data_IF_029432360506
#
_entry.id   IF_029432360506
#
_cell.length_a   1.000
_cell.length_b   1.000
_cell.length_c   1.000
_cell.angle_alpha   90.00
_cell.angle_beta   90.00
_cell.angle_gamma   90.00
#
_symmetry.space_group_name_H-M   'P 1'
#
loop_
_entity.id
_entity.type
_entity.pdbx_description
1 polymer ?
#
# COMPACT_ATOMS: atom_id res chain seq x y z
N UNK A 1 -16.24 60.17 38.65
CA UNK A 1 -17.18 59.46 37.40
C UNK A 1 -16.04 58.45 37.30
N UNK A 2 -16.71 57.09 37.64
CA UNK A 2 -15.70 56.11 37.14
C UNK A 2 -16.40 55.66 35.64
N UNK A 3 -15.84 55.37 34.78
CA UNK A 3 -16.02 54.24 33.45
C UNK A 3 -15.23 52.92 33.15
N UNK A 4 -16.13 51.94 33.54
CA UNK A 4 -15.99 50.85 33.62
C UNK A 4 -15.41 50.28 32.13
N UNK A 5 -14.27 49.43 32.04
CA UNK A 5 -13.84 49.09 30.53
C UNK A 5 -14.63 47.45 31.12
N UNK A 6 -15.63 47.07 29.97
CA UNK A 6 -16.02 46.03 29.96
C UNK A 6 -15.60 44.83 29.47
N UNK A 7 -15.57 43.75 30.12
CA UNK A 7 -14.96 42.62 29.81
C UNK A 7 -15.88 41.83 28.76
N UNK A 8 -14.97 41.60 27.82
CA UNK A 8 -16.33 40.20 26.64
C UNK A 8 -15.24 39.95 25.70
N UNK A 9 -14.46 38.68 26.84
CA UNK A 9 -13.55 37.72 25.63
C UNK A 9 -14.85 36.57 25.48
N UNK A 10 -15.64 36.78 24.55
CA UNK A 10 -16.45 35.55 24.35
C UNK A 10 -15.07 34.30 23.25
N UNK A 11 -15.32 33.33 24.30
CA UNK A 11 -14.73 31.61 24.22
C UNK A 11 -15.05 31.66 22.44
N UNK A 12 -14.36 32.12 21.23
CA UNK A 12 -14.57 31.21 20.25
C UNK A 12 -13.69 30.04 20.20
N UNK A 13 -14.84 28.84 20.75
CA UNK A 13 -14.14 27.74 20.21
C UNK A 13 -14.09 27.04 18.88
N UNK A 14 -12.54 27.60 18.79
CA UNK A 14 -12.17 27.01 16.92
C UNK A 14 -13.02 25.61 16.67
N UNK A 15 -13.70 25.61 15.72
CA UNK A 15 -14.50 24.40 15.61
C UNK A 15 -12.96 23.38 14.74
N UNK A 16 -12.61 22.11 15.32
CA UNK A 16 -11.93 21.33 14.41
C UNK A 16 -12.37 21.06 13.09
N UNK A 17 -12.34 21.64 12.06
CA UNK A 17 -12.26 21.51 10.67
C UNK A 17 -12.24 20.17 10.14
N UNK A 18 -13.95 19.52 9.79
CA UNK A 18 -13.90 18.77 8.96
C UNK A 18 -12.98 18.36 8.05
N UNK A 19 -12.07 17.29 7.83
CA UNK A 19 -11.54 16.60 6.51
C UNK A 19 -11.73 17.42 5.21
N UNK A 20 -11.19 18.03 4.47
CA UNK A 20 -11.87 18.67 3.18
C UNK A 20 -12.08 17.85 2.01
N UNK A 21 -11.51 16.51 2.40
CA UNK A 21 -11.25 15.77 1.24
C UNK A 21 -12.12 14.31 1.96
N UNK A 22 -12.85 14.63 2.89
CA UNK A 22 -13.45 13.78 3.26
C UNK A 22 -15.07 13.28 2.38
N UNK A 23 -15.42 13.25 0.81
CA UNK A 23 -16.34 13.30 0.51
C UNK A 23 -17.05 11.44 0.02
N UNK A 24 -18.10 11.98 0.68
CA UNK A 24 -19.13 10.58 0.75
C UNK A 24 -19.65 10.46 -0.64
N UNK A 25 -19.57 9.41 -1.32
CA UNK A 25 -20.58 9.59 -2.09
C UNK A 25 -22.01 8.82 -1.49
N UNK A 26 -23.13 9.20 -2.27
CA UNK A 26 -24.21 8.43 -1.31
C UNK A 26 -24.28 6.75 -1.82
N UNK A 27 -25.13 6.13 -0.41
CA UNK A 27 -24.77 4.48 0.05
C UNK A 27 -26.34 4.04 -1.02
N UNK A 28 -26.70 4.98 -1.62
CA UNK A 28 -27.70 4.41 -2.70
C UNK A 28 -27.84 3.90 -3.74
N UNK A 29 -26.45 3.99 -4.49
CA UNK A 29 -25.81 3.59 -5.54
C UNK A 29 -25.71 1.92 -5.33
N UNK A 30 -25.68 1.19 -3.99
CA UNK A 30 -25.16 -0.25 -4.14
C UNK A 30 -26.07 -1.04 -4.88
N UNK A 31 -25.60 -1.73 -5.58
CA UNK A 31 -26.54 -2.92 -6.32
C UNK A 31 -26.74 -4.41 -5.28
N UNK A 32 -25.76 -4.51 -4.45
CA UNK A 32 -26.15 -5.78 -3.19
C UNK A 32 -24.88 -5.31 -2.28
N UNK A 33 -25.60 -5.67 -1.10
CA UNK A 33 -24.35 -5.52 0.08
C UNK A 33 -24.72 -6.92 0.90
N UNK A 34 -23.44 -7.26 1.17
CA UNK A 34 -23.26 -8.85 2.04
C UNK A 34 -23.75 -8.91 3.33
N UNK A 35 -24.20 -9.80 3.81
CA UNK A 35 -24.70 -9.99 5.20
C UNK A 35 -23.47 -9.76 5.93
N UNK A 36 -23.72 -9.18 7.19
CA UNK A 36 -22.50 -8.71 8.02
C UNK A 36 -21.82 -9.94 8.46
N UNK A 37 -20.93 -10.06 9.08
CA UNK A 37 -20.18 -11.48 9.22
C UNK A 37 -18.99 -12.43 8.69
N UNK A 38 -18.49 -12.85 9.21
CA UNK A 38 -17.34 -14.08 8.38
C UNK A 38 -17.76 -15.09 9.12
N UNK A 39 -18.41 -15.74 7.99
CA UNK A 39 -18.67 -17.52 7.84
C UNK A 39 -18.99 -18.22 6.91
N UNK A 40 -18.64 -19.60 6.67
CA UNK A 40 -18.95 -20.55 5.69
C UNK A 40 -19.95 -19.87 4.71
N UNK A 41 -20.94 -19.71 4.78
CA UNK A 41 -22.27 -19.22 4.03
C UNK A 41 -22.19 -17.66 3.18
N UNK A 42 -21.67 -17.16 3.83
CA UNK A 42 -20.60 -15.76 3.26
C UNK A 42 -19.70 -15.98 2.85
N UNK A 43 -18.55 -16.60 2.65
CA UNK A 43 -17.84 -16.85 1.58
C UNK A 43 -18.13 -18.16 0.47
N UNK A 44 -19.44 -18.65 0.73
CA UNK A 44 -20.05 -19.05 -0.24
C UNK A 44 -20.55 -18.57 -1.15
N UNK A 45 -21.10 -17.21 -0.53
CA UNK A 45 -22.24 -16.64 -1.38
C UNK A 45 -21.62 -15.66 -2.54
N UNK A 46 -20.70 -15.45 -1.55
CA UNK A 46 -19.13 -14.36 -2.39
C UNK A 46 -18.64 -15.33 -3.88
N UNK A 47 -18.70 -16.64 -3.29
CA UNK A 47 -17.83 -17.66 -4.77
C UNK A 47 -19.06 -17.79 -5.45
N UNK A 48 -20.28 -17.70 -5.07
CA UNK A 48 -21.69 -18.04 -5.94
C UNK A 48 -22.09 -17.20 -6.99
N UNK A 49 -22.11 -15.80 -6.15
CA UNK A 49 -22.16 -14.39 -7.12
C UNK A 49 -20.92 -13.93 -7.53
N UNK A 50 -19.83 -14.30 -7.02
CA UNK A 50 -18.82 -14.18 -8.96
C UNK A 50 -18.57 -15.11 -10.14
N UNK A 51 -19.47 -16.17 -9.85
CA UNK A 51 -19.60 -17.40 -10.58
C UNK A 51 -18.36 -18.15 -11.07
N UNK A 52 -17.57 -18.41 -9.71
CA UNK A 52 -16.12 -19.18 -9.50
C UNK A 52 -16.47 -20.74 -10.23
N UNK A 53 -15.16 -21.32 -10.42
CA UNK A 53 -15.43 -22.57 -10.59
C UNK A 53 -14.60 -22.99 -8.86
N UNK A 54 -15.78 -24.76 -8.87
CA UNK A 54 -15.32 -25.27 -7.51
C UNK A 54 -14.28 -25.51 -6.67
N UNK A 55 -12.98 -25.28 -7.59
CA UNK A 55 -11.76 -25.73 -6.87
C UNK A 55 -11.64 -23.95 -5.73
N UNK A 56 -12.09 -23.03 -6.62
CA UNK A 56 -11.63 -21.40 -5.93
C UNK A 56 -12.97 -21.56 -4.46
N UNK A 57 -13.75 -21.89 -4.93
CA UNK A 57 -15.13 -21.91 -3.54
C UNK A 57 -14.08 -23.28 -2.53
N UNK A 58 -14.01 -24.34 -3.20
CA UNK A 58 -13.17 -24.81 -1.99
C UNK A 58 -11.78 -24.33 -1.39
N UNK A 59 -11.03 -23.77 -2.14
CA UNK A 59 -10.21 -22.81 -1.70
C UNK A 59 -10.54 -21.60 -0.21
N UNK A 60 -11.38 -20.81 -0.80
CA UNK A 60 -11.77 -20.07 -0.33
C UNK A 60 -12.56 -20.80 1.53
N UNK A 61 -12.71 -21.74 1.32
CA UNK A 61 -13.58 -22.56 2.46
C UNK A 61 -12.62 -22.98 3.29
N UNK A 62 -11.96 -23.69 2.77
CA UNK A 62 -10.53 -23.97 3.53
C UNK A 62 -9.67 -22.91 3.76
N UNK A 63 -9.41 -21.40 3.48
CA UNK A 63 -8.82 -20.53 4.03
C UNK A 63 -9.77 -19.94 5.22
N UNK A 64 -11.17 -20.36 5.15
CA UNK A 64 -11.87 -19.53 6.64
C UNK A 64 -11.53 -20.18 7.36
N UNK A 65 -11.04 -21.67 7.40
CA UNK A 65 -11.02 -22.97 8.53
C UNK A 65 -9.40 -21.80 9.19
N UNK A 66 -8.52 -22.31 7.97
CA UNK A 66 -7.37 -21.72 8.46
C UNK A 66 -7.78 -20.44 9.22
N UNK A 67 -7.95 -19.22 8.74
CA UNK A 67 -8.02 -18.07 9.59
C UNK A 67 -8.92 -18.28 10.78
N UNK A 68 -9.75 -19.14 11.35
CA UNK A 68 -10.44 -19.94 12.12
C UNK A 68 -9.24 -20.59 13.41
N UNK A 69 -8.49 -21.01 13.37
CA UNK A 69 -7.61 -21.77 13.83
C UNK A 69 -6.47 -20.95 14.23
N UNK A 70 -6.08 -19.91 13.24
CA UNK A 70 -4.56 -19.02 13.77
C UNK A 70 -5.01 -18.35 14.99
N UNK A 71 -4.49 -18.23 15.89
CA UNK A 71 -4.33 -17.41 16.93
C UNK A 71 -3.88 -15.70 16.21
N UNK A 72 -4.86 -14.58 17.13
CA UNK A 72 -4.61 -13.29 16.38
C UNK A 72 -3.04 -13.17 16.92
N UNK A 73 -2.16 -12.44 15.76
CA UNK A 73 -0.96 -11.80 16.72
C UNK A 73 -0.66 -10.98 17.74
N UNK A 74 0.01 -11.07 18.76
CA UNK A 74 0.14 -10.74 19.95
C UNK A 74 1.16 -9.64 19.80
N UNK A 75 1.88 -9.59 18.71
CA UNK A 75 2.99 -8.72 18.36
C UNK A 75 2.72 -7.32 17.38
N UNK A 76 3.17 -6.28 16.74
CA UNK A 76 3.57 -5.53 15.77
C UNK A 76 2.41 -4.53 16.30
N UNK A 77 1.08 -4.66 16.77
CA UNK A 77 -0.04 -3.83 17.45
C UNK A 77 -0.96 -4.12 18.01
N UNK A 78 -1.94 -3.73 18.59
CA UNK A 78 -3.09 -4.06 19.03
C UNK A 78 -3.85 -4.65 18.43
N UNK A 79 -3.98 -5.52 17.89
CA UNK A 79 -5.45 -6.07 16.76
C UNK A 79 -6.96 -7.09 17.78
N UNK A 80 -6.67 -6.55 18.85
CA UNK A 80 -7.95 -7.05 19.43
C UNK A 80 -8.98 -6.54 19.72
N UNK A 81 -9.15 -5.44 18.95
CA UNK A 81 -10.43 -4.55 18.61
C UNK A 81 -10.75 -4.53 17.26
N UNK A 82 -10.36 -5.43 16.29
CA UNK A 82 -11.26 -5.77 15.11
C UNK A 82 -12.09 -6.86 15.40
N UNK A 83 -13.46 -6.52 15.57
CA UNK A 83 -14.99 -7.40 15.21
C UNK A 83 -15.06 -7.49 13.61
N UNK A 84 -14.02 -9.17 13.53
CA UNK A 84 -14.68 -9.40 12.14
C UNK A 84 -16.35 -10.01 11.75
N UNK A 85 -17.05 -9.82 13.24
CA UNK A 85 -18.43 -10.25 12.73
C UNK A 85 -19.61 -8.83 12.25
N UNK A 86 -18.83 -7.92 12.66
CA UNK A 86 -19.08 -6.52 12.04
C UNK A 86 -18.89 -5.79 10.68
N UNK A 87 -17.90 -6.34 9.94
CA UNK A 87 -17.53 -6.37 8.79
C UNK A 87 -18.48 -6.75 7.60
N UNK A 88 -18.74 -5.87 6.85
CA UNK A 88 -19.26 -6.71 4.92
C UNK A 88 -17.79 -6.66 4.43
N UNK A 89 -18.00 -7.89 4.28
CA UNK A 89 -16.79 -8.83 3.26
C UNK A 89 -16.81 -8.80 1.72
N UNK A 90 -18.14 -8.21 1.16
CA UNK A 90 -18.51 -8.23 -0.10
C UNK A 90 -19.52 -7.33 -0.18
N UNK A 91 -19.67 -5.99 -1.10
CA UNK A 91 -20.28 -5.20 -1.47
C UNK A 91 -20.43 -5.07 -3.02
N UNK A 92 -21.08 -5.08 -4.45
CA UNK A 92 -21.07 -4.76 -5.85
C UNK A 92 -21.79 -3.11 -5.75
N UNK A 93 -20.94 -2.57 -6.03
CA UNK A 93 -21.44 -1.21 -6.74
C UNK A 93 -21.96 -0.94 -7.62
N UNK A 94 -22.05 -1.84 -8.69
CA UNK A 94 -22.33 -1.22 -9.82
C UNK A 94 -22.97 -3.05 -10.86
N UNK A 95 -23.72 -2.86 -11.36
CA UNK A 95 -24.46 -3.97 -12.60
C UNK A 95 -23.47 -4.62 -13.37
N UNK A 96 -22.91 -3.82 -14.25
CA UNK A 96 -22.23 -3.84 -15.15
C UNK A 96 -21.04 -3.09 -14.87
N UNK A 97 -19.57 -3.28 -16.38
CA UNK A 97 -18.50 -2.58 -16.54
C UNK A 97 -18.19 -1.05 -16.68
N UNK A 98 -18.45 -0.37 -16.23
CA UNK A 98 -17.99 1.29 -16.79
C UNK A 98 -16.91 1.37 -18.21
N UNK A 99 -17.47 1.76 -19.18
CA UNK A 99 -16.13 1.37 -20.55
C UNK A 99 -15.48 2.23 -20.73
N UNK A 100 -15.79 4.00 -20.37
CA UNK A 100 -15.31 5.23 -21.09
C UNK A 100 -15.39 6.09 -19.72
N UNK A 101 -14.55 7.05 -19.62
CA UNK A 101 -14.26 8.09 -18.77
C UNK A 101 -15.26 9.18 -18.98
N UNK A 102 -16.44 9.38 -20.15
CA UNK A 102 -17.59 9.83 -19.70
C UNK A 102 -18.52 8.82 -19.27
N UNK A 103 -18.52 7.82 -19.01
CA UNK A 103 -18.96 6.95 -18.40
C UNK A 103 -19.17 7.05 -16.66
N UNK A 104 -18.30 7.32 -16.32
CA UNK A 104 -17.07 7.74 -14.63
C UNK A 104 -18.35 8.75 -14.13
N UNK A 105 -18.81 8.32 -12.98
CA UNK A 105 -19.66 9.33 -12.29
C UNK A 105 -19.33 11.01 -11.95
N UNK A 106 -20.08 11.52 -11.99
CA UNK A 106 -20.11 13.45 -12.11
C UNK A 106 -19.21 13.24 -11.10
N UNK A 107 -19.47 13.01 -9.91
CA UNK A 107 -18.77 13.31 -8.24
C UNK A 107 -17.38 12.86 -8.56
N UNK A 108 -17.10 11.82 -9.24
CA UNK A 108 -15.78 11.12 -9.54
C UNK A 108 -14.63 12.26 -10.04
N UNK A 109 -15.74 13.15 -11.56
CA UNK A 109 -14.83 13.67 -12.58
C UNK A 109 -14.76 15.09 -11.58
N UNK A 110 -15.56 15.56 -10.40
CA UNK A 110 -15.47 16.38 -9.84
C UNK A 110 -14.17 17.03 -8.71
N UNK A 111 -14.39 15.66 -8.25
CA UNK A 111 -12.66 15.01 -7.20
C UNK A 111 -12.01 15.68 -7.94
N UNK A 112 -11.24 15.16 -9.15
CA UNK A 112 -10.18 14.74 -9.98
C UNK A 112 -10.20 16.61 -10.47
N UNK A 113 -10.91 17.13 -10.73
CA UNK A 113 -11.13 18.97 -10.95
C UNK A 113 -10.82 19.81 -9.99
N UNK A 114 -10.92 18.73 -8.40
CA UNK A 114 -10.37 19.68 -7.19
C UNK A 114 -9.38 19.57 -6.60
N UNK A 115 -8.71 18.00 -6.84
CA UNK A 115 -7.15 17.99 -6.63
C UNK A 115 -6.12 18.86 -7.12
N UNK A 116 -6.72 19.65 -8.47
CA UNK A 116 -5.75 20.88 -8.53
C UNK A 116 -4.61 20.11 -9.69
N UNK A 117 -4.92 19.31 -10.06
CA UNK A 117 -3.86 18.91 -11.65
C UNK A 117 -3.67 19.36 -12.88
N UNK A 118 -2.84 20.02 -13.11
CA UNK A 118 -2.15 20.98 -13.66
C UNK A 118 -2.83 20.57 -14.89
N UNK A 119 -3.38 21.31 -16.19
CA UNK A 119 -4.03 21.42 -17.53
C UNK A 119 -2.64 20.81 -18.12
N UNK A 120 -1.78 20.95 -18.24
CA UNK A 120 -0.77 19.94 -19.22
C UNK A 120 -0.41 18.70 -18.60
N UNK A 121 -1.08 18.28 -17.63
CA UNK A 121 -1.08 16.50 -17.03
C UNK A 121 -2.15 16.18 -17.54
N UNK A 122 -3.53 16.55 -17.77
CA UNK A 122 -4.55 16.27 -18.19
C UNK A 122 -4.58 15.84 -19.31
N UNK A 123 -3.58 16.35 -20.06
CA UNK A 123 -3.21 16.07 -21.63
C UNK A 123 -2.80 14.52 -22.05
N UNK A 124 -2.03 14.05 -20.24
CA UNK A 124 -0.97 12.91 -20.43
C UNK A 124 -1.78 11.95 -19.61
N UNK A 125 -3.04 12.14 -18.68
CA UNK A 125 -3.82 11.56 -17.82
C UNK A 125 -4.79 11.19 -19.20
N UNK A 126 -5.01 11.73 -20.47
CA UNK A 126 -5.88 10.95 -21.38
C UNK A 126 -5.78 9.79 -21.64
N UNK A 127 -4.91 9.43 -21.22
CA UNK A 127 -4.65 7.66 -21.72
C UNK A 127 -4.30 6.87 -20.02
N UNK A 128 -4.64 7.70 -18.67
CA UNK A 128 -4.45 6.69 -17.59
C UNK A 128 -5.93 6.78 -16.95
N UNK A 129 -6.52 5.73 -16.87
CA UNK A 129 -7.95 5.68 -16.50
C UNK A 129 -7.81 4.56 -15.43
N UNK A 130 -8.49 5.33 -14.87
CA UNK A 130 -8.91 4.77 -12.89
C UNK A 130 -9.48 3.54 -12.80
N UNK A 131 -9.31 2.61 -11.73
CA UNK A 131 -9.93 1.68 -11.67
C UNK A 131 -11.27 2.26 -10.56
N UNK A 132 -12.30 2.14 -10.57
CA UNK A 132 -13.40 2.39 -10.02
C UNK A 132 -14.10 1.30 -9.11
N UNK A 133 -14.15 0.82 -7.46
CA UNK A 133 -14.77 -0.25 -6.94
C UNK A 133 -14.42 -1.42 -7.79
N UNK A 134 -13.49 -2.09 -8.31
CA UNK A 134 -12.93 -3.53 -8.63
C UNK A 134 -13.34 -3.03 -10.57
N UNK A 135 -13.36 -2.43 -10.50
CA UNK A 135 -13.86 -2.24 -12.53
C UNK A 135 -12.73 -1.49 -12.88
N UNK A 136 -11.91 -2.28 -14.03
CA UNK A 136 -10.25 -1.76 -15.06
C UNK A 136 -11.48 -0.54 -15.87
N UNK A 137 -11.22 0.52 -16.07
CA UNK A 137 -11.11 1.37 -17.25
C UNK A 137 -9.97 1.80 -17.80
N UNK A 138 -9.82 0.81 -19.44
CA UNK A 138 -8.86 1.26 -20.28
C UNK A 138 -8.94 1.20 -20.87
N UNK A 139 -8.99 2.01 -22.14
CA UNK A 139 -9.67 1.54 -23.68
C UNK A 139 -8.26 1.92 -24.78
N UNK A 140 -8.03 2.66 -24.73
CA UNK A 140 -6.98 2.68 -25.90
C UNK A 140 -5.57 1.40 -26.13
N UNK A 141 -5.08 2.01 -24.68
CA UNK A 141 -3.70 1.53 -24.10
C UNK A 141 -3.86 0.01 -23.87
N UNK A 142 -5.12 -0.44 -23.17
CA UNK A 142 -5.26 -2.00 -23.47
C UNK A 142 -4.97 -2.70 -24.73
N UNK A 143 -5.45 -2.17 -26.13
CA UNK A 143 -5.56 -3.36 -27.43
C UNK A 143 -3.92 -3.33 -27.58
N UNK A 144 -3.07 -1.98 -27.27
CA UNK A 144 -1.67 -1.92 -27.48
C UNK A 144 -0.62 -2.54 -26.77
N UNK A 145 -1.28 -2.89 -25.40
CA UNK A 145 -0.66 -3.91 -24.89
C UNK A 145 -0.93 -5.44 -25.13
N UNK A 146 -2.16 -5.90 -25.31
CA UNK A 146 -2.66 -6.91 -25.78
C UNK A 146 -2.13 -7.46 -27.12
N UNK A 147 -1.48 -7.08 -28.31
CA UNK A 147 -0.90 -6.79 -29.18
C UNK A 147 0.44 -7.59 -29.00
N UNK A 148 1.11 -6.80 -28.09
CA UNK A 148 1.89 -7.72 -27.46
C UNK A 148 1.93 -8.82 -26.34
N UNK A 149 0.55 -9.22 -25.87
CA UNK A 149 0.55 -10.07 -25.23
C UNK A 149 0.52 -10.12 -23.79
N UNK A 150 0.51 -8.78 -23.48
CA UNK A 150 0.51 -8.12 -21.89
C UNK A 150 -1.54 -8.53 -21.71
N UNK A 151 -1.40 -8.81 -20.67
CA UNK A 151 -2.57 -9.43 -19.89
C UNK A 151 -2.64 -8.30 -18.47
N UNK A 152 -3.58 -7.65 -18.71
CA UNK A 152 -3.58 -6.02 -17.49
C UNK A 152 -5.17 -6.58 -17.54
N UNK A 153 -5.68 -7.06 -16.29
CA UNK A 153 -7.26 -7.10 -15.90
C UNK A 153 -7.48 -7.65 -14.82
N UNK A 154 -8.41 -7.34 -14.18
CA UNK A 154 -8.86 -7.37 -12.84
C UNK A 154 -8.96 -9.17 -12.27
N UNK A 155 -8.77 -9.34 -10.86
CA UNK A 155 -8.35 -10.80 -10.74
C UNK A 155 -9.66 -11.74 -10.91
N UNK A 156 -10.75 -11.59 -10.79
CA UNK A 156 -12.11 -12.04 -11.22
C UNK A 156 -12.07 -12.28 -12.41
N UNK A 157 -11.75 -11.49 -13.78
CA UNK A 157 -11.82 -12.00 -14.62
C UNK A 157 -10.38 -12.68 -15.25
N UNK A 158 -9.30 -12.51 -14.53
CA UNK A 158 -8.26 -13.60 -14.59
C UNK A 158 -8.35 -14.80 -14.62
N UNK A 159 -9.15 -15.12 -13.52
CA UNK A 159 -9.97 -16.06 -13.01
C UNK A 159 -10.44 -17.40 -14.01
N UNK A 160 -11.71 -16.66 -14.29
CA UNK A 160 -12.48 -16.72 -15.43
C UNK A 160 -11.41 -16.92 -16.78
N UNK A 161 -11.39 -16.21 -17.75
CA UNK A 161 -10.75 -15.89 -18.48
C UNK A 161 -9.03 -16.69 -18.72
N UNK A 162 -8.38 -17.26 -17.75
CA UNK A 162 -7.21 -17.39 -18.01
C UNK A 162 -6.93 -18.78 -16.67
N UNK A 163 -7.37 -19.33 -16.96
CA UNK A 163 -8.02 -20.19 -15.74
C UNK A 163 -6.71 -20.91 -15.45
N UNK A 164 -6.15 -21.56 -16.31
CA UNK A 164 -4.44 -22.04 -16.43
C UNK A 164 -3.53 -21.72 -15.57
N UNK A 165 -3.37 -20.24 -16.46
CA UNK A 165 -2.39 -19.69 -15.70
C UNK A 165 -2.52 -18.79 -14.25
N UNK A 166 -3.89 -18.40 -14.32
CA UNK A 166 -4.41 -18.12 -12.80
C UNK A 166 -3.60 -19.20 -11.88
N UNK A 167 -4.04 -20.40 -12.42
CA UNK A 167 -4.15 -22.05 -11.41
C UNK A 167 -2.41 -21.84 -11.02
N UNK A 168 -1.25 -21.87 -12.00
CA UNK A 168 -0.64 -21.71 -12.07
C UNK A 168 0.40 -21.23 -10.69
N UNK A 169 -0.03 -19.85 -10.43
CA UNK A 169 0.08 -19.08 -9.58
C UNK A 169 -0.36 -18.22 -8.09
N UNK A 170 -1.50 -18.86 -8.60
CA UNK A 170 -2.31 -18.09 -7.58
C UNK A 170 -2.25 -18.73 -5.88
N UNK A 171 -1.74 -18.07 -5.14
CA UNK A 171 -1.72 -18.99 -3.62
C UNK A 171 -0.37 -19.89 -3.65
N UNK A 172 0.44 -19.54 -4.75
CA UNK A 172 2.31 -20.12 -4.27
C UNK A 172 2.57 -20.15 -3.37
N UNK A 173 2.55 -18.35 -3.76
CA UNK A 173 4.01 -17.67 -3.12
C UNK A 173 3.59 -17.37 -1.65
N UNK A 174 2.41 -16.68 -1.49
CA UNK A 174 1.21 -16.41 -0.44
C UNK A 174 0.35 -17.33 -0.25
N UNK A 175 0.62 -18.59 0.18
CA UNK A 175 -0.52 -19.54 0.29
C UNK A 175 -1.39 -19.09 1.30
N UNK A 176 -2.50 -19.75 2.33
CA UNK A 176 -3.58 -19.43 3.10
C UNK A 176 -2.90 -19.55 3.92
N UNK A 177 -2.17 -20.41 4.27
CA UNK A 177 -1.30 -20.62 5.71
C UNK A 177 -0.35 -19.93 6.11
N UNK A 178 0.59 -19.14 4.99
CA UNK A 178 1.30 -18.08 5.45
C UNK A 178 1.10 -17.28 7.07
N UNK A 179 -0.53 -16.58 6.82
CA UNK A 179 -0.26 -16.03 8.01
C UNK A 179 -1.68 -16.20 8.33
N UNK A 180 -2.28 -15.29 9.25
CA UNK A 180 -3.80 -15.78 9.72
C UNK A 180 -4.54 -14.40 8.42
N UNK A 181 -3.88 -12.90 8.71
CA UNK A 181 -4.68 -12.04 7.46
C UNK A 181 -4.40 -12.39 5.90
N UNK A 182 -3.59 -13.07 5.48
CA UNK A 182 -3.05 -14.15 4.42
C UNK A 182 -4.34 -15.06 4.10
N UNK A 183 -5.03 -16.06 5.22
CA UNK A 183 -6.06 -16.50 5.62
C UNK A 183 -7.39 -16.19 5.24
N UNK A 184 -7.44 -14.76 6.15
CA UNK A 184 -8.32 -14.04 6.02
C UNK A 184 -8.60 -13.41 4.39
N UNK A 185 -8.01 -12.71 3.59
CA UNK A 185 -7.47 -12.31 2.22
C UNK A 185 -8.24 -13.51 1.52
N UNK A 186 -7.60 -14.44 1.82
CA UNK A 186 -7.79 -15.88 0.44
C UNK A 186 -9.42 -16.00 0.80
N UNK A 187 -9.43 -15.96 1.81
CA UNK A 187 -11.37 -16.53 1.87
C UNK A 187 -12.30 -15.63 1.32
N UNK A 188 -11.81 -14.12 1.43
CA UNK A 188 -13.12 -13.20 1.04
C UNK A 188 -12.44 -12.48 0.01
N UNK A 189 -11.06 -12.58 -0.74
CA UNK A 189 -10.88 -11.32 -1.71
C UNK A 189 -11.46 -11.16 -2.65
N UNK A 190 -11.75 -9.83 -3.16
CA UNK A 190 -12.78 -9.03 -4.28
C UNK A 190 -12.13 -8.41 -4.68
N UNK A 191 -12.15 -8.28 -6.19
CA UNK A 191 -10.81 -7.21 -6.73
C UNK A 191 -9.51 -7.94 -6.59
N UNK A 192 -8.85 -6.88 -7.00
CA UNK A 192 -7.25 -6.88 -7.42
C UNK A 192 -6.66 -6.78 -8.96
N UNK A 193 -5.83 -6.59 -8.95
CA UNK A 193 -5.20 -6.87 -10.38
C UNK A 193 -4.40 -8.26 -10.75
N UNK A 194 -4.82 -8.38 -12.10
CA UNK A 194 -3.77 -9.44 -12.50
C UNK A 194 -2.85 -9.00 -13.90
N UNK A 195 -1.63 -9.48 -13.75
CA UNK A 195 -0.97 -8.41 -14.59
C UNK A 195 0.08 -9.79 -15.03
N UNK A 196 0.20 -10.30 -16.46
CA UNK A 196 1.15 -11.05 -17.12
C UNK A 196 1.56 -10.23 -18.34
N UNK A 197 3.07 -10.22 -18.12
CA UNK A 197 3.78 -9.66 -18.80
C UNK A 197 4.62 -10.90 -19.67
N UNK A 198 4.50 -10.61 -21.10
CA UNK A 198 5.34 -11.78 -21.67
C UNK A 198 6.99 -12.01 -22.07
N UNK A 199 7.35 -12.53 -22.47
CA UNK A 199 8.84 -12.79 -22.65
C UNK A 199 9.75 -11.97 -23.36
N UNK A 200 10.27 -10.94 -23.37
CA UNK A 200 11.15 -10.21 -23.57
C UNK A 200 10.40 -8.76 -24.02
N UNK A 201 9.07 -8.87 -23.79
CA UNK A 201 8.54 -7.51 -23.01
C UNK A 201 8.62 -6.31 -22.20
N UNK A 202 9.20 -4.67 -22.81
CA UNK A 202 9.29 -3.96 -21.90
C UNK A 202 7.99 -2.85 -22.00
N UNK A 203 7.35 -2.92 -20.92
CA UNK A 203 6.24 -1.56 -20.84
C UNK A 203 7.38 -0.79 -20.38
N UNK A 204 7.25 0.94 -20.97
CA UNK A 204 7.44 2.16 -20.79
C UNK A 204 7.32 2.69 -20.12
N UNK A 205 5.96 2.76 -19.77
CA UNK A 205 5.45 3.38 -19.11
C UNK A 205 4.56 2.79 -17.80
N UNK A 206 4.26 3.06 -16.29
CA UNK A 206 3.81 2.68 -15.47
C UNK A 206 2.36 2.40 -15.58
N UNK A 207 2.14 0.99 -15.77
CA UNK A 207 0.74 0.18 -15.12
C UNK A 207 0.03 0.78 -13.67
N UNK A 208 -0.99 1.92 -14.33
CA UNK A 208 -1.79 2.02 -12.55
C UNK A 208 -2.73 1.82 -12.27
N UNK A 209 -3.35 1.15 -11.34
CA UNK A 209 -4.21 0.40 -10.50
C UNK A 209 -4.47 1.69 -9.79
N UNK A 210 -5.67 2.36 -9.13
CA UNK A 210 -6.21 2.89 -7.89
C UNK A 210 -7.48 2.73 -7.56
N UNK A 211 -7.26 2.17 -6.02
CA UNK A 211 -8.21 1.87 -5.22
C UNK A 211 -8.72 2.80 -4.31
N UNK A 212 -10.04 2.55 -4.11
CA UNK A 212 -10.28 3.48 -3.35
C UNK A 212 -12.08 2.73 -2.58
N UNK A 213 -11.67 3.15 -0.65
CA UNK A 213 -12.78 2.50 -0.08
C UNK A 213 -13.84 3.94 -0.23
N UNK A 214 -14.73 3.66 -0.25
CA UNK A 214 -16.35 4.54 -0.56
C UNK A 214 -17.26 4.21 0.01
N UNK A 215 -17.19 3.07 0.93
CA UNK A 215 -18.67 2.47 2.23
C UNK A 215 -17.68 2.09 4.08
N UNK A 216 -18.75 2.90 4.33
CA UNK A 216 -18.48 2.73 5.59
C UNK A 216 -18.92 1.27 6.01
N UNK A 217 -17.70 0.80 7.41
CA UNK A 217 -18.01 -0.73 7.42
C UNK A 217 -17.55 -1.52 6.85
N UNK A 218 -17.08 -1.02 5.38
CA UNK A 218 -16.50 -2.16 4.65
C UNK A 218 -15.00 -2.87 4.70
N UNK A 219 -14.94 -3.74 4.58
CA UNK A 219 -13.89 -4.26 4.96
C UNK A 219 -12.85 -4.31 2.88
N UNK A 220 -11.78 -3.76 3.06
CA UNK A 220 -11.22 -4.02 1.02
C UNK A 220 -10.26 -5.37 1.13
N UNK A 221 -10.39 -6.70 0.40
CA UNK A 221 -9.88 -7.69 0.31
C UNK A 221 -9.26 -7.79 -0.60
N UNK A 222 -8.20 -7.12 -0.81
CA UNK A 222 -7.79 -6.90 -2.58
C UNK A 222 -6.49 -8.30 -2.89
N UNK A 223 -6.70 -9.03 -4.14
CA UNK A 223 -5.34 -9.77 -4.34
C UNK A 223 -4.70 -9.97 -5.44
N UNK A 224 -3.74 -8.86 -5.55
CA UNK A 224 -2.92 -8.57 -6.59
C UNK A 224 -1.66 -9.50 -7.16
N UNK A 225 -1.97 -10.26 -8.12
CA UNK A 225 -1.05 -11.39 -8.60
C UNK A 225 -0.34 -10.89 -10.03
N UNK A 226 0.82 -10.74 -9.99
CA UNK A 226 1.66 -10.38 -11.41
C UNK A 226 3.22 -11.42 -11.75
N UNK A 227 2.89 -11.53 -12.84
CA UNK A 227 4.51 -12.45 -13.56
C UNK A 227 4.79 -11.54 -14.46
N UNK A 228 6.12 -11.71 -14.34
CA UNK A 228 6.99 -10.42 -14.73
C UNK A 228 7.84 -11.90 -15.60
N UNK A 229 7.43 -12.28 -17.05
CA UNK A 229 8.29 -13.40 -17.83
C UNK A 229 9.77 -12.90 -18.53
N UNK A 230 10.54 -14.09 -19.13
CA UNK A 230 11.98 -13.65 -19.22
C UNK A 230 11.99 -12.72 -19.57
N UNK A 231 13.12 -11.84 -18.98
CA UNK A 231 13.71 -10.47 -19.64
C UNK A 231 12.55 -9.58 -19.92
N UNK A 232 11.57 -9.89 -19.53
CA UNK A 232 10.66 -8.95 -19.69
C UNK A 232 10.56 -7.72 -18.58
N UNK A 233 10.33 -6.25 -18.75
CA UNK A 233 10.33 -5.24 -17.61
C UNK A 233 8.86 -4.44 -17.86
N UNK A 234 8.26 -3.92 -16.16
CA UNK A 234 7.22 -3.03 -15.64
C UNK A 234 7.48 -2.84 -14.70
N UNK A 235 6.67 -1.52 -14.71
CA UNK A 235 6.53 -0.49 -13.69
C UNK A 235 5.00 -1.12 -12.96
N UNK A 236 4.72 -0.71 -11.99
CA UNK A 236 3.28 -0.85 -11.95
C UNK A 236 2.84 0.11 -10.45
N UNK A 237 1.63 0.90 -10.23
CA UNK A 237 1.89 1.82 -9.40
C UNK A 237 0.59 1.33 -8.74
N UNK A 238 0.17 1.07 -7.43
CA UNK A 238 -0.77 0.90 -6.53
C UNK A 238 -1.13 2.32 -6.00
N UNK A 239 -2.46 3.02 -5.95
CA UNK A 239 -2.59 4.14 -4.85
C UNK A 239 -3.68 3.71 -4.38
N UNK A 240 -3.91 3.93 -3.10
CA UNK A 240 -4.87 3.93 -2.12
C UNK A 240 -4.99 4.91 -1.21
N UNK A 241 -6.63 5.12 -1.62
CA UNK A 241 -6.88 6.18 -0.64
C UNK A 241 -8.20 6.28 -0.23
N UNK A 242 -8.34 6.71 1.33
CA UNK A 242 -10.15 6.30 1.44
C UNK A 242 -10.19 7.79 2.68
N UNK A 243 -11.49 8.60 2.13
CA UNK A 243 -12.27 9.28 2.86
C UNK A 243 -12.59 8.89 4.51
N UNK A 244 -12.56 9.70 5.70
CA UNK A 244 -12.91 9.98 6.99
C UNK A 244 -14.32 9.49 6.93
N UNK A 245 -14.11 8.09 7.37
CA UNK A 245 -15.27 7.26 8.58
C UNK A 245 -15.30 6.95 9.91
N UNK A 246 -16.23 7.39 10.53
CA UNK A 246 -16.57 6.95 11.82
C UNK A 246 -16.09 5.70 12.69
N UNK A 247 -16.33 4.66 11.63
CA UNK A 247 -16.16 3.51 12.22
C UNK A 247 -14.83 2.82 11.81
N UNK A 248 -14.28 1.89 12.72
CA UNK A 248 -13.16 1.24 12.03
C UNK A 248 -13.19 0.15 10.94
N UNK A 249 -12.19 0.14 10.22
CA UNK A 249 -12.50 -0.74 8.81
C UNK A 249 -10.99 -1.31 8.47
N UNK A 250 -10.84 -2.54 7.53
CA UNK A 250 -9.82 -3.12 8.02
C UNK A 250 -9.56 -2.89 6.02
N UNK A 251 -8.21 -2.96 5.95
CA UNK A 251 -7.70 -3.24 4.53
C UNK A 251 -7.06 -4.59 4.49
N UNK A 252 -7.21 -5.12 3.92
CA UNK A 252 -5.96 -6.64 4.23
C UNK A 252 -5.72 -7.16 2.61
N UNK A 253 -4.88 -6.68 2.45
CA UNK A 253 -4.12 -7.25 0.39
C UNK A 253 -3.07 -8.11 0.69
N UNK A 254 -2.76 -8.95 -0.19
CA UNK A 254 -2.42 -9.80 -0.30
C UNK A 254 -1.94 -9.21 -2.51
N UNK A 255 -0.28 -9.37 -2.31
CA UNK A 255 0.38 -9.22 -3.45
C UNK A 255 1.56 -9.96 -3.36
N UNK A 256 1.21 -10.77 -4.83
CA UNK A 256 1.98 -12.09 -5.10
C UNK A 256 2.82 -11.37 -6.63
N UNK A 257 3.92 -11.43 -6.51
CA UNK A 257 4.64 -11.03 -7.53
C UNK A 257 5.79 -12.34 -8.38
N UNK A 258 6.17 -12.61 -9.39
CA UNK A 258 6.80 -13.45 -9.66
C UNK A 258 7.70 -12.74 -10.66
N UNK A 259 9.37 -13.07 -11.06
CA UNK A 259 10.03 -11.99 -11.61
C UNK A 259 10.73 -13.06 -12.27
N UNK A 260 10.57 -13.51 -13.08
CA UNK A 260 11.41 -14.60 -14.03
C UNK A 260 12.77 -14.21 -14.26
N UNK A 261 13.77 -14.70 -14.77
CA UNK A 261 15.38 -14.45 -15.50
C UNK A 261 15.19 -14.03 -16.10
N UNK A 262 16.17 -12.65 -15.82
CA UNK A 262 16.80 -11.10 -16.23
C UNK A 262 15.24 -10.34 -16.56
N UNK A 263 13.90 -10.72 -15.53
CA UNK A 263 12.99 -9.69 -15.66
C UNK A 263 13.05 -8.55 -14.73
N UNK A 264 13.03 -7.52 -14.82
CA UNK A 264 12.66 -6.21 -14.10
C UNK A 264 11.34 -6.01 -13.71
N UNK A 265 11.22 -5.70 -12.51
CA UNK A 265 9.58 -5.15 -12.05
C UNK A 265 9.78 -4.62 -10.49
N UNK A 266 9.16 -3.40 -10.77
CA UNK A 266 8.85 -1.95 -9.97
C UNK A 266 7.47 -2.23 -9.15
N UNK A 267 7.36 -2.26 -8.06
CA UNK A 267 5.96 -2.19 -7.60
C UNK A 267 5.69 -1.01 -6.51
N UNK A 268 4.77 0.32 -6.65
CA UNK A 268 5.33 1.45 -6.39
C UNK A 268 3.84 1.34 -5.67
N UNK A 269 3.58 1.65 -4.13
CA UNK A 269 2.50 1.86 -3.73
C UNK A 269 2.23 3.00 -2.66
N UNK A 270 1.22 3.97 -2.70
CA UNK A 270 1.25 5.14 -2.14
C UNK A 270 0.12 5.03 -1.21
N UNK A 271 -0.26 5.07 0.29
CA UNK A 271 -0.81 4.86 0.65
C UNK A 271 -1.47 6.20 1.58
N UNK A 272 -2.66 6.45 1.37
CA UNK A 272 -3.09 7.54 2.78
C UNK A 272 -4.40 7.32 3.11
N UNK A 273 -4.27 6.49 4.55
CA UNK A 273 -5.72 5.92 5.00
C UNK A 273 -6.49 6.89 6.02
N UNK A 274 -7.20 6.47 6.53
CA UNK A 274 -7.75 7.45 7.38
C UNK A 274 -7.51 6.67 8.97
N UNK A 275 -7.62 7.56 9.74
CA UNK A 275 -7.00 7.07 11.24
C UNK A 275 -7.64 6.01 12.16
N UNK A 276 -9.20 5.39 11.78
CA UNK A 276 -9.45 4.49 11.70
C UNK A 276 -9.23 2.60 11.53
N UNK A 277 -8.50 3.12 10.01
CA UNK A 277 -8.62 1.60 9.23
C UNK A 277 -6.82 0.82 9.89
N UNK A 278 -7.22 -0.18 9.82
CA UNK A 278 -6.22 -1.19 10.44
C UNK A 278 -5.75 -1.67 8.53
N UNK A 279 -4.61 -1.66 8.31
CA UNK A 279 -3.71 -2.17 7.12
C UNK A 279 -2.98 -3.33 7.34
N UNK A 280 -3.19 -4.20 7.48
CA UNK A 280 -3.03 -5.54 7.52
C UNK A 280 -2.47 -6.23 6.06
N UNK A 281 -1.24 -6.30 5.51
CA UNK A 281 -1.08 -6.33 3.93
C UNK A 281 0.52 -7.17 4.33
N UNK A 282 0.01 -8.30 2.94
CA UNK A 282 1.26 -9.04 2.85
C UNK A 282 1.30 -9.46 1.78
N UNK A 283 3.13 -8.95 1.48
CA UNK A 283 3.34 -8.62 -0.14
C UNK A 283 4.74 -9.59 -0.09
N UNK A 284 4.78 -10.00 -1.22
CA UNK A 284 5.79 -11.07 -1.40
C UNK A 284 6.39 -11.28 -2.94
N UNK A 285 7.33 -10.93 -3.07
CA UNK A 285 7.95 -11.51 -4.43
C UNK A 285 8.90 -12.66 -4.52
N UNK A 286 9.02 -13.32 -6.06
CA UNK A 286 10.28 -14.32 -5.79
C UNK A 286 10.59 -13.88 -7.09
N UNK A 287 11.78 -13.30 -7.03
CA UNK A 287 13.18 -13.17 -8.15
C UNK A 287 13.65 -14.00 -8.36
N UNK A 288 13.83 -14.73 -9.82
CA UNK A 288 14.83 -15.62 -10.33
C UNK A 288 16.18 -15.32 -10.59
N UNK A 289 16.74 -15.69 -11.59
CA UNK A 289 18.33 -15.54 -11.88
C UNK A 289 18.40 -14.02 -13.15
N UNK A 290 19.15 -13.43 -12.44
CA UNK A 290 19.69 -11.85 -12.96
C UNK A 290 18.35 -11.16 -12.84
N UNK A 291 17.12 -11.42 -12.16
CA UNK A 291 16.08 -10.47 -12.43
C UNK A 291 16.11 -9.53 -11.33
N UNK A 292 15.41 -8.59 -11.39
CA UNK A 292 15.29 -6.85 -10.44
C UNK A 292 14.27 -7.45 -10.28
N UNK A 293 13.64 -7.01 -8.64
CA UNK A 293 12.96 -6.72 -8.39
C UNK A 293 12.67 -5.51 -7.05
N UNK A 294 11.98 -4.66 -7.67
CA UNK A 294 12.22 -3.37 -6.82
C UNK A 294 10.88 -3.08 -5.72
N UNK A 295 10.45 -2.36 -4.93
CA UNK A 295 9.04 -2.04 -3.93
C UNK A 295 9.68 -0.90 -3.29
N UNK A 296 8.79 0.13 -3.82
CA UNK A 296 8.59 1.74 -3.23
C UNK A 296 7.46 2.03 -2.97
N UNK A 297 7.83 2.72 -1.55
CA UNK A 297 6.52 2.17 -0.94
C UNK A 297 6.34 3.61 -0.07
N UNK A 298 5.34 3.69 -0.26
CA UNK A 298 4.62 5.23 0.86
C UNK A 298 3.34 5.16 1.62
N UNK A 299 3.75 4.84 3.28
CA UNK A 299 2.60 5.26 4.13
C UNK A 299 2.26 5.72 4.76
N UNK A 300 0.71 6.16 4.61
CA UNK A 300 0.66 7.48 5.61
C UNK A 300 -0.76 7.16 5.81
N UNK A 301 -1.24 7.96 7.03
CA UNK A 301 -2.78 7.17 7.42
C UNK A 301 -2.75 5.80 8.31
N UNK A 302 -3.62 5.37 8.21
CA UNK A 302 -3.83 4.51 9.33
C UNK A 302 -3.94 4.50 10.47
N UNK A 303 -4.99 3.53 11.52
CA UNK A 303 -4.63 3.18 13.21
C UNK A 303 -3.45 2.51 13.05
N UNK A 304 -3.40 1.41 12.60
CA UNK A 304 -1.89 0.35 12.78
C UNK A 304 -1.80 -0.24 11.51
N UNK A 305 -0.93 -0.05 10.49
CA UNK A 305 -0.06 -0.80 9.26
C UNK A 305 0.68 -1.87 10.00
N UNK A 306 0.54 -2.84 9.43
CA UNK A 306 1.52 -3.80 10.02
C UNK A 306 1.69 -4.41 7.92
N UNK A 307 2.96 -4.24 8.34
CA UNK A 307 4.05 -4.48 6.28
C UNK A 307 5.22 -4.58 6.00
N UNK A 308 5.58 -5.59 5.61
CA UNK A 308 6.22 -6.11 5.28
C UNK A 308 6.80 -6.82 3.85
N UNK A 309 6.76 -6.03 2.58
CA UNK A 309 6.91 -6.80 1.50
C UNK A 309 8.26 -7.69 1.66
N UNK A 310 8.43 -8.66 1.24
CA UNK A 310 9.17 -9.53 0.69
C UNK A 310 9.90 -9.91 -0.68
N UNK A 311 11.35 -9.96 -0.50
CA UNK A 311 11.69 -10.45 -1.78
C UNK A 311 12.33 -11.86 -1.58
N UNK A 312 11.88 -12.95 -1.79
CA UNK A 312 12.79 -14.07 -2.04
C UNK A 312 13.70 -14.27 -2.98
N UNK A 313 14.84 -13.93 -3.39
CA UNK A 313 16.09 -13.84 -4.06
C UNK A 313 16.36 -15.66 -4.34
N UNK A 314 15.47 -16.01 -5.60
CA UNK A 314 15.24 -17.62 -5.70
C UNK A 314 16.48 -18.43 -7.27
N UNK A 315 16.98 -17.28 -7.74
CA UNK A 315 17.86 -17.67 -8.73
C UNK A 315 19.29 -16.49 -8.59
N UNK A 316 20.07 -17.46 -9.07
CA UNK A 316 21.56 -16.33 -9.11
C UNK A 316 21.31 -15.52 -9.60
N UNK A 317 22.31 -14.38 -8.85
CA UNK A 317 22.25 -13.41 -9.37
C UNK A 317 21.29 -12.33 -9.10
N UNK A 318 19.84 -12.55 -8.98
CA UNK A 318 19.05 -11.84 -8.52
C UNK A 318 19.15 -10.86 -7.23
N UNK A 319 18.18 -10.03 -7.62
CA UNK A 319 18.65 -8.14 -6.85
C UNK A 319 17.13 -8.41 -6.24
N UNK A 320 17.17 -7.41 -4.91
CA UNK A 320 15.70 -6.63 -4.26
C UNK A 320 15.97 -5.63 -3.99
N UNK A 321 15.38 -4.69 -4.20
CA UNK A 321 15.44 -3.46 -3.46
C UNK A 321 13.84 -3.11 -2.64
N UNK A 322 13.83 -2.13 -1.66
CA UNK A 322 12.81 -1.96 -0.62
C UNK A 322 13.15 -0.23 -0.82
N UNK A 323 12.71 0.45 -1.12
CA UNK A 323 12.40 2.21 -0.61
C UNK A 323 11.31 1.89 0.00
N UNK A 324 10.83 2.00 1.46
CA UNK A 324 10.14 2.50 2.39
C UNK A 324 10.20 3.39 3.31
N UNK A 325 8.75 4.48 2.85
CA UNK A 325 8.98 5.43 3.90
C UNK A 325 7.47 5.49 4.73
N UNK A 326 7.56 5.59 6.44
CA UNK A 326 5.89 5.44 6.73
C UNK A 326 6.28 6.79 7.50
N UNK A 327 4.85 7.11 7.72
CA UNK A 327 4.31 8.73 8.66
C UNK A 327 3.41 8.43 9.99
N UNK A 328 3.77 8.68 11.12
CA UNK A 328 3.20 8.02 12.34
C UNK A 328 2.64 9.58 12.74
N UNK A 329 1.96 10.01 12.97
CA UNK A 329 0.84 11.26 13.64
C UNK A 329 0.04 10.19 14.40
N UNK A 330 -0.83 11.80 15.25
CA UNK A 330 -1.29 10.96 16.86
C UNK A 330 -2.35 9.91 16.78
N UNK A 331 -2.09 8.91 17.70
CA UNK A 331 -2.79 7.85 17.88
C UNK A 331 -2.44 6.27 17.07
N UNK A 332 -1.38 7.03 15.47
CA UNK A 332 -1.33 5.74 14.71
C UNK A 332 -0.07 4.94 15.22
N UNK A 333 0.17 3.80 14.60
CA UNK A 333 1.07 2.72 14.63
C UNK A 333 1.66 2.27 13.34
N UNK A 334 2.88 2.96 12.88
CA UNK A 334 3.64 1.65 11.65
C UNK A 334 4.40 0.92 11.71
N UNK A 335 3.96 0.09 11.53
CA UNK A 335 4.65 -1.31 11.77
C UNK A 335 4.75 -1.74 10.48
N UNK A 336 6.04 -1.24 10.00
CA UNK A 336 6.53 -1.09 8.95
C UNK A 336 7.63 -1.74 8.20
N UNK A 337 8.06 -2.80 7.25
CA UNK A 337 9.48 -2.68 7.16
C UNK A 337 9.86 -3.83 5.68
N UNK A 338 10.49 -4.11 5.82
CA UNK A 338 11.05 -5.36 4.59
C UNK A 338 11.38 -6.90 4.87
N UNK A 339 11.39 -7.50 4.16
CA UNK A 339 11.98 -8.63 4.11
C UNK A 339 13.13 -9.18 3.03
N UNK A 340 14.12 -9.55 3.07
CA UNK A 340 15.28 -10.17 1.86
C UNK A 340 15.31 -11.44 2.12
N UNK A 341 15.31 -12.91 1.68
CA UNK A 341 15.45 -13.78 1.72
C UNK A 341 16.37 -13.88 0.45
N UNK A 342 17.82 -14.60 1.12
CA UNK A 342 18.97 -14.63 -0.22
C UNK A 342 18.76 -16.10 -0.06
N UNK A 343 18.02 -17.34 -0.88
CA UNK A 343 18.25 -18.21 -1.22
C UNK A 343 18.98 -19.34 -2.85
N UNK A 344 19.33 -18.09 -3.10
CA UNK A 344 20.87 -18.69 -3.92
C UNK A 344 22.36 -18.03 -3.88
N UNK A 345 22.95 -18.04 -4.72
CA UNK A 345 24.17 -17.42 -4.78
C UNK A 345 24.34 -16.09 -5.61
N UNK A 346 25.49 -15.29 -5.01
CA UNK A 346 25.49 -13.81 -6.09
C UNK A 346 24.74 -13.12 -5.89
N UNK A 347 23.81 -13.29 -5.26
CA UNK A 347 22.45 -12.36 -4.87
C UNK A 347 22.40 -11.50 -4.30
N UNK A 348 22.08 -9.84 -4.59
CA UNK A 348 22.18 -8.66 -4.08
C UNK A 348 21.07 -7.88 -3.87
N UNK A 349 20.64 -7.57 -2.26
CA UNK A 349 19.89 -6.52 -1.72
C UNK A 349 19.97 -5.48 -1.11
N UNK A 350 19.03 -4.71 -1.21
CA UNK A 350 18.99 -2.82 -0.33
C UNK A 350 18.14 -2.76 0.03
N UNK A 351 17.74 -2.52 1.86
CA UNK A 351 16.36 -1.61 2.08
C UNK A 351 17.09 -0.58 2.51
N UNK A 352 15.86 0.55 2.02
CA UNK A 352 16.04 2.06 2.75
C UNK A 352 14.71 2.34 3.32
N UNK A 353 14.86 2.47 4.71
CA UNK A 353 13.45 2.52 5.26
C UNK A 353 13.79 3.59 5.91
N UNK A 354 12.92 4.88 5.75
CA UNK A 354 12.79 5.97 6.15
C UNK A 354 11.60 6.26 7.28
N UNK A 355 11.43 7.17 8.68
CA UNK A 355 10.27 7.19 9.52
C UNK A 355 10.13 8.41 9.96
N UNK A 356 8.93 8.77 9.91
CA UNK A 356 8.96 10.27 10.63
C UNK A 356 7.57 10.04 11.67
N UNK A 357 8.05 10.25 12.88
CA UNK A 357 6.70 10.45 13.96
C UNK A 357 6.45 11.82 15.13
N UNK A 358 5.55 12.20 14.78
CA UNK A 358 4.51 13.53 15.36
C UNK A 358 3.13 13.36 15.86
N UNK A 359 3.29 13.94 16.55
CA UNK A 359 2.10 13.99 17.33
C UNK A 359 2.09 13.10 18.75
N UNK A 360 2.67 12.42 19.21
CA UNK A 360 2.95 11.14 20.10
C UNK A 360 2.78 9.34 19.14
N UNK A 361 2.64 9.92 17.59
CA UNK A 361 2.47 8.93 16.94
C UNK A 361 3.90 8.14 16.76
N UNK A 362 3.70 6.79 16.08
CA UNK A 362 4.71 5.44 16.51
C UNK A 362 5.43 4.76 15.43
N UNK A 363 6.62 5.28 14.68
CA UNK A 363 7.03 4.16 13.69
C UNK A 363 7.43 2.92 14.45
N UNK A 364 7.56 2.05 13.54
CA UNK A 364 8.39 0.78 14.04
C UNK A 364 8.68 0.38 12.85
N UNK A 365 10.30 0.04 12.95
CA UNK A 365 11.14 -0.52 11.80
C UNK A 365 11.02 -2.00 11.94
N UNK A 366 10.49 -3.08 11.25
CA UNK A 366 11.23 -4.40 11.48
C UNK A 366 11.67 -4.97 9.75
N UNK A 367 12.86 -5.61 9.83
CA UNK A 367 13.36 -5.89 8.67
C UNK A 367 14.02 -7.51 9.28
N UNK A 368 14.24 -8.16 7.93
CA UNK A 368 14.73 -9.18 7.95
C UNK A 368 15.72 -9.33 6.95
N UNK A 369 16.78 -9.75 7.17
CA UNK A 369 17.79 -10.20 6.28
C UNK A 369 18.17 -11.57 6.82
N UNK A 370 17.60 -12.45 5.46
CA UNK A 370 17.69 -14.07 5.88
C UNK A 370 19.15 -14.55 4.77
N UNK A 371 19.95 -15.19 4.93
CA UNK A 371 20.95 -16.09 3.92
C UNK A 371 20.83 -17.76 4.21
N UNK A 372 20.37 -18.07 3.45
CA UNK A 372 19.95 -19.96 3.05
C UNK A 372 21.31 -20.23 3.21
N UNK A 373 21.64 -21.88 3.46
CA UNK A 373 22.67 -22.54 3.35
C UNK A 373 23.11 -22.22 1.95
N UNK A 374 24.33 -22.78 1.59
CA UNK A 374 24.86 -22.39 -0.10
C UNK A 374 24.85 -21.20 -0.45
N UNK A 375 23.89 -20.30 -0.13
CA UNK A 375 23.79 -18.74 -0.46
C UNK A 375 25.09 -18.03 -0.50
N UNK A 376 26.08 -18.25 -1.25
CA UNK A 376 27.54 -17.97 -1.13
C UNK A 376 27.55 -16.75 -1.75
N UNK A 377 28.13 -15.82 -1.69
CA UNK A 377 28.82 -14.44 -2.49
C UNK A 377 27.62 -13.15 -2.65
N UNK A 378 26.84 -13.77 -1.57
CA UNK A 378 25.67 -12.60 -1.11
C UNK A 378 26.11 -11.37 -0.37
N UNK A 379 25.27 -10.36 -0.79
CA UNK A 379 25.31 -9.11 -0.36
C UNK A 379 24.02 -7.94 -0.40
N UNK A 380 23.85 -7.32 1.12
CA UNK A 380 23.28 -6.94 1.15
C UNK A 380 23.29 -5.74 2.16
N UNK A 381 22.64 -4.56 2.05
CA UNK A 381 22.90 -3.08 2.97
C UNK A 381 21.36 -2.73 3.36
N UNK A 382 21.09 -2.48 4.61
CA UNK A 382 20.11 -1.64 5.22
C UNK A 382 20.22 -0.96 5.69
N UNK A 383 19.50 0.43 5.41
CA UNK A 383 19.78 1.92 6.02
C UNK A 383 17.99 2.14 6.76
N UNK A 384 18.32 2.24 8.20
CA UNK A 384 16.94 2.85 8.78
C UNK A 384 17.10 4.06 9.20
N UNK A 385 16.59 5.28 8.40
CA UNK A 385 16.34 6.52 9.04
C UNK A 385 15.23 6.74 9.80
N UNK A 386 15.37 7.30 10.89
CA UNK A 386 14.19 7.92 11.74
C UNK A 386 14.22 9.23 11.83
N UNK A 387 13.12 10.24 11.54
CA UNK A 387 12.86 11.86 12.25
C UNK A 387 11.47 12.03 13.06
N UNK A 388 12.02 12.18 13.95
CA UNK A 388 11.14 12.46 15.17
C UNK A 388 10.76 14.03 15.34
N UNK A 389 10.01 14.75 15.24
CA UNK A 389 9.29 16.03 15.39
C UNK A 389 8.83 16.46 16.53
N UNK A 390 9.16 15.62 17.45
CA UNK A 390 8.54 16.25 18.92
C UNK A 390 9.36 14.76 20.13
N UNK A 391 8.89 15.29 20.98
CA UNK A 391 9.89 14.48 22.18
C UNK A 391 8.32 13.37 23.08
N UNK A 392 7.07 13.53 22.47
CA UNK A 392 6.50 12.60 22.80
C UNK A 392 6.11 11.81 22.01
N UNK A 393 6.28 11.38 20.43
CA UNK A 393 6.58 10.79 19.54
C UNK A 393 7.92 9.25 19.83
N UNK A 394 7.72 8.54 18.67
CA UNK A 394 8.48 7.40 19.13
C UNK A 394 8.81 6.49 17.88
N UNK A 395 10.24 6.24 17.58
CA UNK A 395 10.55 5.34 16.60
C UNK A 395 11.38 4.07 17.50
N UNK A 396 10.84 2.79 16.64
CA UNK A 396 11.83 1.57 17.35
C UNK A 396 12.04 0.75 15.81
N UNK A 397 13.28 0.02 15.95
CA UNK A 397 14.25 -0.50 15.19
C UNK A 397 14.55 -2.04 15.65
N UNK A 398 13.47 -2.95 15.18
CA UNK A 398 14.05 -4.17 15.19
C UNK A 398 14.35 -5.18 13.82
N UNK A 399 15.36 -4.97 14.12
CA UNK A 399 16.79 -5.75 12.57
C UNK A 399 16.79 -7.42 12.87
N UNK A 400 16.58 -8.18 12.41
CA UNK A 400 16.78 -9.51 12.37
C UNK A 400 17.55 -9.85 11.06
N UNK A 401 18.66 -10.39 11.48
CA UNK A 401 19.92 -11.14 10.36
C UNK A 401 20.22 -12.55 11.12
N UNK A 402 19.78 -13.72 9.80
CA UNK A 402 19.67 -14.85 10.08
C UNK A 402 20.65 -14.84 8.85
N UNK A 403 22.02 -15.68 9.10
CA UNK A 403 23.15 -15.42 8.31
C UNK A 403 23.43 -17.60 8.40
N UNK A 404 22.81 -18.19 7.49
CA UNK A 404 24.00 -19.53 7.69
C UNK A 404 24.97 -20.39 6.64
N UNK A 405 25.28 -19.26 5.80
CA UNK A 405 26.77 -18.99 4.92
C UNK A 405 27.80 -18.12 5.50
N UNK A 406 29.03 -18.94 5.21
CA UNK A 406 30.17 -17.94 5.69
C UNK A 406 31.00 -17.17 4.50
N UNK A 407 30.38 -17.00 3.33
CA UNK A 407 30.93 -15.99 2.37
C UNK A 407 29.60 -14.90 1.56
N UNK A 408 29.88 -14.11 2.89
CA UNK A 408 28.27 -12.92 3.09
C UNK A 408 28.99 -11.60 2.94
N UNK A 409 28.36 -10.72 2.29
CA UNK A 409 28.83 -9.12 3.08
C UNK A 409 27.44 -8.54 3.34
N UNK A 410 26.92 -7.97 4.72
CA UNK A 410 25.75 -8.06 5.14
C UNK A 410 26.18 -6.64 5.97
N UNK A 411 25.77 -4.95 5.90
CA UNK A 411 25.64 -4.40 7.14
C UNK A 411 24.09 -4.11 6.69
N UNK A 412 24.17 -3.30 8.09
CA UNK A 412 22.92 -3.11 8.41
C UNK A 412 23.72 -1.39 9.50
N UNK A 413 22.71 0.28 9.02
CA UNK A 413 22.94 0.73 9.55
C UNK A 413 21.49 1.88 9.70
N UNK A 414 21.37 1.94 11.16
CA UNK A 414 20.06 2.89 11.98
C UNK A 414 20.56 3.88 12.68
N UNK A 415 19.64 5.42 12.15
CA UNK A 415 19.74 6.49 12.52
C UNK A 415 18.78 6.79 12.92
N UNK A 416 18.88 7.84 14.28
CA UNK A 416 17.88 8.35 14.79
C UNK A 416 17.69 9.82 14.88
N UNK A 417 17.29 10.64 13.81
CA UNK A 417 17.27 12.21 13.88
C UNK A 417 15.87 12.45 14.26
N UNK A 418 16.62 14.33 15.18
CA UNK A 418 15.35 15.09 15.25
C UNK A 418 15.38 16.63 14.57
N UNK A 419 14.65 16.78 14.30
CA UNK A 419 14.93 18.06 13.90
C UNK A 419 15.68 19.12 15.04
N UNK A 420 16.70 19.95 14.24
CA UNK A 420 17.43 20.33 15.35
C UNK A 420 17.05 21.93 15.22
N UNK A 421 16.96 22.70 16.52
CA UNK A 421 16.78 23.81 17.03
C UNK A 421 17.25 24.78 16.25
N UNK A 422 18.49 24.46 15.77
CA UNK A 422 19.53 25.72 15.10
C UNK A 422 19.19 25.39 13.37
N UNK A 423 18.68 24.44 13.03
CA UNK A 423 17.84 24.01 11.19
C UNK A 423 16.62 25.20 11.07
N UNK A 424 15.79 24.63 12.26
CA UNK A 424 14.46 25.42 12.55
C UNK A 424 14.53 27.06 12.57
N UNK A 425 15.77 27.23 13.67
CA UNK A 425 15.78 28.56 13.80
C UNK A 425 16.36 29.03 12.61
N UNK A 426 17.35 28.80 11.75
CA UNK A 426 18.03 28.83 10.43
C UNK A 426 17.44 29.43 9.56
N UNK A 427 15.85 28.56 9.53
CA UNK A 427 14.89 28.59 8.24
C UNK A 427 13.66 29.49 8.57
N UNK A 428 13.37 29.45 9.82
CA UNK A 428 12.61 31.05 10.60
C UNK A 428 12.85 32.29 9.81
N UNK A 429 14.55 32.28 10.48
CA UNK A 429 15.45 33.70 10.43
C UNK A 429 15.65 33.91 8.68
N UNK A 430 14.84 33.16 8.26
CA UNK A 430 14.66 33.74 6.27
C UNK A 430 13.52 33.27 5.95
N UNK A 431 12.48 33.98 7.13
CA UNK A 431 10.92 34.70 6.80
C UNK A 431 9.81 33.43 7.00
N UNK A 432 10.71 31.94 6.85
CA UNK A 432 9.32 31.01 6.94
C UNK A 432 9.02 30.67 8.55
N UNK A 433 7.85 30.11 8.60
CA UNK A 433 7.18 29.66 9.33
C UNK A 433 7.81 28.78 9.87
N UNK A 434 7.64 28.32 11.78
CA UNK A 434 8.40 26.69 11.93
C UNK A 434 7.80 25.81 11.10
N UNK A 435 6.20 25.72 10.77
CA UNK A 435 5.50 24.73 10.04
C UNK A 435 5.99 24.65 8.71
N UNK A 436 6.16 25.78 8.02
CA UNK A 436 6.93 25.73 6.25
C UNK A 436 8.56 25.00 6.43
N UNK A 437 9.04 25.63 7.71
CA UNK A 437 10.42 25.43 8.23
C UNK A 437 10.41 23.25 8.32
N UNK A 438 9.77 22.93 9.44
CA UNK A 438 9.50 21.82 9.44
C UNK A 438 8.83 21.11 7.76
N UNK A 439 8.24 21.33 7.40
CA UNK A 439 7.81 20.93 6.27
C UNK A 439 9.10 20.86 5.34
N UNK A 440 9.85 21.95 4.98
CA UNK A 440 10.76 21.56 3.73
C UNK A 440 11.72 20.79 4.60
N UNK A 441 12.22 20.80 5.88
CA UNK A 441 13.14 19.92 6.50
C UNK A 441 12.56 18.20 6.34
N UNK A 442 11.42 17.84 6.40
CA UNK A 442 10.46 16.62 6.04
C UNK A 442 10.47 16.26 4.63
N UNK A 443 10.60 17.27 3.37
CA UNK A 443 10.44 17.09 2.61
C UNK A 443 11.60 16.72 1.87
N UNK A 444 12.95 17.36 2.17
CA UNK A 444 14.29 16.67 2.19
C UNK A 444 14.23 15.65 2.51
N UNK A 445 14.16 14.93 3.26
CA UNK A 445 14.16 14.03 3.88
C UNK A 445 13.46 12.77 3.22
N UNK A 446 12.07 12.75 2.77
CA UNK A 446 11.88 12.00 2.03
C UNK A 446 12.32 12.17 0.59
N UNK A 447 12.54 13.10 0.03
CA UNK A 447 13.23 13.27 -1.23
C UNK A 447 13.53 12.03 -2.00
N UNK A 448 14.29 10.95 -1.58
CA UNK A 448 14.55 9.68 -2.18
C UNK A 448 13.48 8.83 -2.67
N UNK A 449 12.33 9.24 -1.83
CA UNK A 449 11.28 8.70 -2.40
C UNK A 449 10.31 8.90 -3.53
N UNK A 450 10.11 10.23 -3.41
CA UNK A 450 9.83 11.54 -4.21
C UNK A 450 10.12 10.96 -5.63
N UNK A 451 11.42 11.18 -5.69
CA UNK A 451 12.63 10.68 -7.21
C UNK A 451 12.02 9.49 -7.77
N UNK A 452 11.22 8.50 -6.95
CA UNK A 452 10.93 7.17 -7.61
C UNK A 452 9.78 7.18 -7.95
N UNK A 453 8.91 8.53 -8.26
CA UNK A 453 7.25 8.23 -7.83
C UNK A 453 6.96 8.86 -9.31
N UNK A 454 6.14 8.50 -10.39
CA UNK A 454 5.60 9.73 -11.71
C UNK A 454 5.20 10.73 -10.85
N UNK A 455 5.40 12.33 -11.84
CA UNK A 455 5.28 13.40 -11.14
C UNK A 455 4.37 13.43 -10.31
N UNK A 456 3.08 12.88 -11.24
CA UNK A 456 1.50 13.19 -10.43
C UNK A 456 1.67 12.58 -8.94
N UNK A 457 2.19 11.66 -8.82
CA UNK A 457 2.10 10.96 -7.15
C UNK A 457 3.30 11.87 -6.43
N UNK A 458 4.50 12.38 -7.22
CA UNK A 458 5.25 13.14 -6.39
C UNK A 458 4.51 14.18 -5.71
N UNK A 459 4.04 14.87 -6.89
CA UNK A 459 2.66 16.65 -6.42
C UNK A 459 1.87 15.61 -5.06
N UNK A 460 0.93 14.90 -5.22
CA UNK A 460 0.37 14.21 -4.75
C UNK A 460 0.98 13.86 -3.33
N UNK A 461 2.12 13.01 -3.07
CA UNK A 461 3.07 12.84 -1.73
C UNK A 461 3.12 14.21 -0.83
N UNK A 462 3.59 15.47 -1.84
CA UNK A 462 4.15 16.42 -0.97
C UNK A 462 3.21 17.19 -0.39
N UNK A 463 1.44 17.09 -1.36
CA UNK A 463 1.08 17.73 -0.55
C UNK A 463 -0.01 17.21 0.62
N UNK A 464 -0.05 15.79 0.57
CA UNK A 464 -0.38 14.88 1.48
C UNK A 464 0.80 14.92 3.02
N UNK A 465 2.46 15.06 2.53
CA UNK A 465 2.76 15.93 3.64
C UNK A 465 2.98 17.04 4.42
N UNK A 466 2.37 18.27 3.45
CA UNK A 466 1.99 19.27 4.07
C UNK A 466 0.70 19.62 4.82
N UNK A 467 -0.34 18.68 4.52
CA UNK A 467 -1.37 18.99 5.20
C UNK A 467 -1.37 17.73 6.57
N UNK A 468 -0.54 16.60 6.66
CA UNK A 468 0.14 16.59 7.68
C UNK A 468 0.76 16.82 8.56
N UNK A 469 1.50 18.09 8.44
CA UNK A 469 2.61 18.82 8.84
C UNK A 469 1.60 20.51 8.98
N UNK A 470 0.13 20.73 8.65
CA UNK A 470 -0.85 21.60 8.87
C UNK A 470 -1.81 20.90 10.55
N UNK A 471 -1.70 22.18 11.04
CA UNK A 471 -2.53 21.82 12.51
C UNK A 471 -1.59 21.46 13.44
N UNK A 472 0.22 21.32 13.20
CA UNK A 472 1.03 20.82 14.42
C UNK A 472 1.00 22.14 15.22
N UNK A 473 0.17 22.82 15.42
CA UNK A 473 0.37 24.02 16.30
C UNK A 473 -0.28 23.48 17.62
N UNK A 474 0.26 23.07 18.88
CA UNK A 474 -0.20 23.23 19.84
C UNK A 474 1.13 23.84 20.86
#
# INVERSE_FOLDING_TARGET
>A
MSTKLDTNSENEKVDIGDYQYGFHDPTDKYVFTGQKGLNAAVVAQISEMKNEPAWMRDFRLKSLEIFEQKPTPQWGGNLNEIDYQSIHYFVRASAGQERSWEDVPDDIRKTYDRLGIPEAEKKFLSGVKAQYESEVVYGSLQEDLAKQGVLFTDTDSALKDHPELFREYFGKIIPPDDNKYAALNSAVWSGGSFVYVPPGVHIEFPLQAYFRINSENMGQFERTLVIVDEGASCHYVEGCTAPTYSSNSLHSAVVEIIVKRGGRFRYTTIQNWSNNVYNLVTKRAHAYEDSLMEWVDGNLGSKLTMKYPAIFLMGEGARGETLSIAFAGKGQHQDAGAKMVHCAPNTSSRIISKSISKDGGRSSYRGLVKVDPEAHGCKSNVVCDALLLDPKSRSDTYPYIEIEDNDVAIEHEASVSKIGEEQLFYLMSRGLTEAEASSMIVTGFIEPLVKELPMEYAVEMNRLIELQMEGSIG
#
